data_IF_576987743922
#
_entry.id   IF_576987743922
#
_cell.length_a   1.000
_cell.length_b   1.000
_cell.length_c   1.000
_cell.angle_alpha   90.00
_cell.angle_beta   90.00
_cell.angle_gamma   90.00
#
_symmetry.space_group_name_H-M   'P 1'
#
loop_
_entity.id
_entity.type
_entity.pdbx_description
1 polymer ?
#
# COMPACT_ATOMS: atom_id res chain seq x y z
N UNK A 1 -8.01 -6.43 10.52
CA UNK A 1 -9.33 -6.64 9.97
C UNK A 1 -10.33 -7.12 10.00
N UNK A 2 -11.94 -6.77 10.53
CA UNK A 2 -12.97 -7.76 10.62
C UNK A 2 -14.00 -7.80 9.61
N UNK A 3 -14.64 -8.89 9.23
CA UNK A 3 -15.77 -9.45 8.76
C UNK A 3 -17.25 -9.24 9.09
N UNK A 4 -18.37 -8.41 8.93
CA UNK A 4 -19.52 -8.32 9.09
C UNK A 4 -20.71 -8.15 8.24
N UNK A 5 -21.80 -8.80 8.27
CA UNK A 5 -22.48 -8.41 7.21
C UNK A 5 -23.32 -7.14 7.22
N UNK A 6 -23.77 -5.70 6.32
CA UNK A 6 -23.80 -4.64 6.57
C UNK A 6 -25.69 -4.76 6.52
N UNK A 7 -26.11 -3.98 7.10
CA UNK A 7 -27.58 -4.30 7.22
C UNK A 7 -28.15 -2.68 7.62
N UNK A 8 -28.92 -2.39 6.45
CA UNK A 8 -29.28 -1.08 5.90
C UNK A 8 -30.37 -1.10 6.72
N UNK A 9 -30.39 0.36 7.50
CA UNK A 9 -31.63 0.72 8.84
C UNK A 9 -33.19 1.05 7.61
N UNK A 10 -34.11 0.63 7.69
CA UNK A 10 -35.05 0.90 7.36
C UNK A 10 -35.47 2.43 8.21
N UNK A 11 -34.86 3.79 7.52
CA UNK A 11 -35.11 5.14 8.58
C UNK A 11 -34.03 5.11 9.02
N UNK A 12 -32.95 4.57 9.41
CA UNK A 12 -31.63 4.62 10.58
C UNK A 12 -30.55 4.06 9.80
N UNK A 13 -29.78 4.40 10.45
CA UNK A 13 -28.20 4.23 10.15
C UNK A 13 -27.68 3.16 9.86
N UNK A 14 -27.24 2.83 8.31
CA UNK A 14 -26.36 1.08 8.14
C UNK A 14 -25.84 0.36 9.41
N UNK A 15 -25.60 -0.85 9.98
CA UNK A 15 -24.99 -1.29 10.98
C UNK A 15 -23.86 -2.38 10.54
N UNK A 16 -23.53 -3.00 11.28
CA UNK A 16 -22.55 -4.30 10.91
C UNK A 16 -23.35 -5.35 11.80
N UNK A 17 -23.63 -6.36 11.33
CA UNK A 17 -24.33 -7.56 12.09
C UNK A 17 -22.98 -8.55 12.58
N UNK A 18 -23.06 -9.70 12.86
CA UNK A 18 -22.17 -11.22 12.56
C UNK A 18 -21.03 -10.40 12.47
N UNK A 19 -20.27 -9.58 13.21
CA UNK A 19 -18.82 -8.96 13.14
C UNK A 19 -17.47 -10.22 14.47
N UNK A 20 -16.97 -10.70 13.35
CA UNK A 20 -16.16 -11.36 13.38
C UNK A 20 -14.32 -10.48 12.83
N UNK A 21 -13.43 -11.01 14.20
CA UNK A 21 -12.13 -10.31 13.71
C UNK A 21 -11.17 -11.43 13.20
N UNK A 22 -10.92 -11.06 11.80
CA UNK A 22 -10.70 -11.99 10.81
C UNK A 22 -8.84 -11.75 11.29
N UNK A 23 -8.66 -10.68 11.55
CA UNK A 23 -6.85 -10.24 11.45
C UNK A 23 -6.65 -9.07 12.17
N UNK A 24 -6.37 -9.69 13.78
CA UNK A 24 -5.27 -8.50 14.88
C UNK A 24 -3.99 -8.21 14.30
N UNK A 25 -4.09 -6.80 14.10
CA UNK A 25 -2.43 -6.12 14.22
C UNK A 25 -1.82 -6.85 14.98
N UNK A 26 -0.55 -7.31 14.88
CA UNK A 26 0.45 -7.14 16.12
C UNK A 26 0.77 -5.94 16.66
N UNK A 27 1.54 -5.69 17.04
CA UNK A 27 2.31 -4.93 18.42
C UNK A 27 1.36 -3.15 18.02
N UNK A 28 -0.10 -3.54 18.47
CA UNK A 28 -0.81 -2.79 19.28
C UNK A 28 -0.28 -1.29 19.25
N UNK A 29 -0.72 -0.22 19.05
CA UNK A 29 0.00 1.03 19.44
C UNK A 29 -1.44 2.39 19.64
N UNK A 30 -1.35 3.36 20.59
CA UNK A 30 -2.32 4.72 20.60
C UNK A 30 -1.98 5.55 19.73
N UNK A 31 -1.17 5.91 18.53
CA UNK A 31 -0.78 6.50 17.41
C UNK A 31 -2.10 7.33 17.10
N UNK A 32 -2.08 8.40 16.71
CA UNK A 32 -3.47 8.87 15.96
C UNK A 32 -3.12 8.90 14.41
N UNK A 33 -1.72 8.52 14.24
CA UNK A 33 -1.25 8.97 12.20
C UNK A 33 -0.81 8.08 11.94
N UNK A 34 -0.66 8.10 10.28
CA UNK A 34 -0.62 7.20 9.82
C UNK A 34 -0.57 5.56 9.86
N UNK A 35 -2.01 5.39 9.54
CA UNK A 35 -3.12 3.68 10.13
C UNK A 35 -2.10 2.91 8.30
N UNK A 36 -2.71 3.73 7.17
CA UNK A 36 -2.89 2.97 6.07
C UNK A 36 -4.60 3.12 5.70
N UNK A 37 -4.71 1.33 5.95
CA UNK A 37 -5.93 1.09 5.77
C UNK A 37 -6.57 0.93 4.98
N UNK A 38 -5.79 0.54 3.17
CA UNK A 38 -6.33 0.35 2.50
C UNK A 38 -6.52 -0.73 1.91
N UNK A 39 -7.91 -1.52 1.60
CA UNK A 39 -8.27 -2.99 1.37
C UNK A 39 -8.37 -3.07 -0.25
N UNK A 40 -7.53 -3.83 -0.59
CA UNK A 40 -8.24 -4.36 -2.47
C UNK A 40 -7.61 -5.39 -2.58
N UNK A 41 -9.08 -6.16 -3.22
CA UNK A 41 -8.63 -7.59 -3.66
C UNK A 41 -8.21 -7.82 -5.25
N UNK A 42 -7.31 -9.13 -4.96
CA UNK A 42 -6.75 -9.53 -5.85
C UNK A 42 -8.08 -10.51 -7.30
N UNK A 43 -7.84 -10.04 -8.64
CA UNK A 43 -8.96 -10.09 -9.09
C UNK A 43 -8.82 -12.02 -9.77
N UNK A 44 -7.98 -12.45 -9.50
CA UNK A 44 -7.61 -13.60 -9.96
C UNK A 44 -8.49 -14.74 -8.81
N UNK A 45 -8.30 -14.50 -7.96
CA UNK A 45 -8.59 -15.13 -6.24
C UNK A 45 -9.46 -15.02 -5.78
N UNK A 46 -9.80 -13.32 -5.54
CA UNK A 46 -10.20 -12.60 -4.39
C UNK A 46 -9.59 -12.73 -3.12
N UNK A 47 -8.50 -12.57 -3.54
CA UNK A 47 -7.50 -12.40 -1.87
C UNK A 47 -7.20 -10.89 -1.40
N UNK A 48 -7.47 -10.76 -0.16
CA UNK A 48 -7.53 -9.68 0.26
C UNK A 48 -6.08 -9.02 0.41
N UNK A 49 -5.38 -7.64 0.09
CA UNK A 49 -4.36 -6.98 0.83
C UNK A 49 -4.45 -5.82 1.39
N UNK A 50 -4.07 -5.56 2.62
CA UNK A 50 -4.00 -4.35 3.38
C UNK A 50 -2.99 -4.01 3.34
N UNK A 51 -3.03 -2.50 3.09
CA UNK A 51 -2.21 -2.07 3.71
C UNK A 51 -2.05 -1.17 5.63
N UNK A 52 -0.57 -0.73 5.99
CA UNK A 52 -0.39 -0.85 7.39
C UNK A 52 0.64 0.77 7.38
N UNK A 53 0.24 1.74 7.57
CA UNK A 53 1.35 2.47 8.00
C UNK A 53 2.22 2.41 9.01
N UNK A 54 2.83 3.47 9.48
CA UNK A 54 4.56 3.11 10.37
C UNK A 54 3.75 3.59 11.85
N UNK A 55 2.83 4.41 11.96
CA UNK A 55 2.58 4.34 13.34
C UNK A 55 3.02 6.07 13.89
N UNK A 56 3.94 6.11 13.29
CA UNK A 56 4.99 6.75 13.87
C UNK A 56 6.06 6.77 14.56
N UNK A 57 6.24 5.12 14.40
CA UNK A 57 7.35 4.73 14.64
C UNK A 57 8.21 4.19 13.56
N UNK A 58 9.01 5.04 13.04
CA UNK A 58 9.86 5.04 11.67
C UNK A 58 10.72 3.29 11.82
N UNK A 59 11.11 2.59 12.73
CA UNK A 59 11.84 1.53 13.11
C UNK A 59 10.72 0.17 12.24
N UNK A 60 9.94 0.61 12.62
CA UNK A 60 8.98 -0.27 12.18
C UNK A 60 8.49 -0.83 11.10
N UNK A 61 8.68 -0.11 9.69
CA UNK A 61 8.95 -0.25 8.87
C UNK A 61 10.08 -1.15 8.36
N UNK A 62 11.31 -1.02 9.00
CA UNK A 62 12.15 -1.64 8.33
C UNK A 62 12.36 -3.27 9.45
N UNK A 63 11.44 -3.46 10.18
CA UNK A 63 11.07 -4.58 10.93
C UNK A 63 10.31 -5.98 10.37
N UNK A 64 10.82 -6.45 9.69
CA UNK A 64 9.83 -7.84 9.09
C UNK A 64 8.80 -8.51 10.04
N UNK A 65 9.16 -8.57 11.04
CA UNK A 65 8.40 -9.29 12.20
C UNK A 65 6.69 -8.39 12.79
N UNK A 66 6.87 -6.90 12.16
CA UNK A 66 6.20 -5.65 12.59
C UNK A 66 5.16 -5.22 11.68
N UNK A 67 3.55 -5.76 11.66
CA UNK A 67 2.37 -5.33 10.56
C UNK A 67 3.03 -3.95 9.91
N UNK A 68 2.89 -2.96 10.80
CA UNK A 68 3.41 -1.72 10.99
C UNK A 68 4.64 -1.20 9.81
N UNK A 69 4.32 -0.28 8.46
CA UNK A 69 4.84 -0.01 7.40
C UNK A 69 4.73 -1.36 6.89
N UNK A 70 3.76 -1.99 6.59
CA UNK A 70 4.29 -3.24 5.70
C UNK A 70 2.97 -3.24 4.49
N UNK A 71 2.74 -3.75 3.59
CA UNK A 71 1.44 -4.66 2.59
C UNK A 71 1.00 -5.93 3.21
N UNK A 72 0.05 -6.48 4.06
CA UNK A 72 -0.25 -7.43 4.54
C UNK A 72 -0.84 -8.43 3.10
N UNK A 73 -1.16 -9.74 2.90
CA UNK A 73 -1.58 -10.35 2.16
C UNK A 73 -2.08 -11.70 2.77
N UNK A 74 -3.62 -11.71 2.95
CA UNK A 74 -4.26 -12.49 4.10
C UNK A 74 -5.33 -13.35 3.20
N UNK A 75 -5.70 -14.42 3.87
CA UNK A 75 -6.68 -15.54 3.28
C UNK A 75 -8.23 -14.84 3.78
N UNK A 76 -9.55 -14.97 3.69
CA UNK A 76 -10.99 -13.85 3.64
C UNK A 76 -10.91 -14.93 5.19
N UNK A 77 -10.72 -16.41 5.98
CA UNK A 77 -10.75 -16.57 6.76
C UNK A 77 -9.11 -16.01 8.03
N UNK A 78 -8.73 -15.36 7.88
CA UNK A 78 -7.37 -15.03 8.40
C UNK A 78 -5.69 -15.56 8.35
N UNK A 79 -6.37 -16.60 7.69
CA UNK A 79 -4.79 -17.40 7.47
C UNK A 79 -3.89 -17.13 6.16
N UNK A 80 -2.78 -17.47 7.03
CA UNK A 80 -1.79 -17.31 5.76
C UNK A 80 -1.77 -17.60 4.28
N UNK A 81 -2.22 -16.77 3.54
CA UNK A 81 -2.08 -17.55 2.20
C UNK A 81 -0.74 -18.00 1.41
N UNK A 82 -0.77 -19.41 1.01
CA UNK A 82 0.33 -19.99 0.13
C UNK A 82 0.67 -19.27 -1.17
N UNK A 83 2.63 -19.18 -0.92
CA UNK A 83 3.22 -18.22 -1.40
C UNK A 83 3.58 -16.94 -1.21
N UNK A 84 3.11 -16.68 0.35
CA UNK A 84 3.46 -15.77 0.73
C UNK A 84 5.12 -15.54 1.23
N UNK A 85 5.69 -14.42 0.67
CA UNK A 85 7.23 -14.28 1.18
C UNK A 85 7.88 -14.65 2.25
N UNK A 86 7.09 -14.87 3.43
CA UNK A 86 8.17 -14.95 4.41
C UNK A 86 7.35 -16.20 4.98
N UNK A 87 6.56 -16.81 4.56
CA UNK A 87 5.74 -17.77 5.64
C UNK A 87 6.89 -19.19 5.65
N UNK A 88 6.70 -19.26 7.00
CA UNK A 88 7.20 -20.35 7.67
C UNK A 88 9.30 -19.73 8.11
N UNK A 89 9.29 -18.23 7.81
CA UNK A 89 10.41 -18.08 7.89
C UNK A 89 10.88 -17.11 9.57
N UNK A 90 11.82 -17.89 10.37
CA UNK A 90 11.89 -17.63 11.79
C UNK A 90 11.51 -16.56 12.11
N UNK A 91 12.20 -15.44 11.56
CA UNK A 91 12.70 -14.18 11.99
C UNK A 91 11.37 -13.14 11.02
N UNK A 92 10.43 -12.98 10.49
CA UNK A 92 9.34 -12.68 9.84
C UNK A 92 8.22 -13.09 10.13
N UNK A 93 7.33 -11.77 9.77
CA UNK A 93 5.77 -12.10 10.05
C UNK A 93 5.19 -13.24 8.50
N UNK A 94 4.62 -14.30 8.98
CA UNK A 94 4.07 -14.63 7.59
C UNK A 94 3.25 -13.97 6.82
N UNK A 95 2.10 -13.25 7.06
CA UNK A 95 1.78 -12.30 6.92
C UNK A 95 1.91 -11.41 5.73
N UNK A 96 3.20 -10.67 5.73
CA UNK A 96 3.72 -9.76 5.43
C UNK A 96 3.93 -10.27 3.98
N UNK A 97 3.68 -9.37 2.88
CA UNK A 97 3.73 -9.36 1.38
C UNK A 97 4.78 -8.33 1.12
N UNK A 98 4.97 -7.16 1.33
CA UNK A 98 6.06 -6.10 1.47
C UNK A 98 6.02 -5.57 2.76
N UNK A 99 7.45 -4.45 2.95
CA UNK A 99 7.83 -3.89 3.59
C UNK A 99 8.49 -2.79 3.42
N UNK A 100 8.68 -1.98 4.70
CA UNK A 100 9.77 -0.46 4.12
C UNK A 100 8.79 0.51 3.83
N UNK A 101 7.26 0.69 4.42
CA UNK A 101 6.21 1.43 3.72
C UNK A 101 5.76 2.53 4.78
N UNK A 102 5.95 4.02 4.67
CA UNK A 102 5.86 4.77 5.17
C UNK A 102 4.02 4.83 5.83
N UNK A 103 3.08 5.01 5.08
CA UNK A 103 1.87 5.28 4.81
C UNK A 103 1.28 5.15 3.76
N UNK A 104 0.84 4.53 3.02
CA UNK A 104 -0.14 3.43 2.08
C UNK A 104 -1.65 3.72 1.84
N UNK A 105 -2.14 4.72 1.23
CA UNK A 105 -3.09 5.58 1.49
C UNK A 105 -3.72 4.95 -0.13
N UNK A 106 -3.11 5.09 -0.99
CA UNK A 106 -3.76 4.01 -2.12
C UNK A 106 -3.07 2.82 -2.70
N UNK A 107 -4.04 1.85 -3.21
CA UNK A 107 -3.60 0.46 -3.35
C UNK A 107 -4.19 0.40 -4.35
N UNK A 108 -4.29 -0.50 -5.50
CA UNK A 108 -4.71 -1.42 -6.54
C UNK A 108 -4.05 -1.99 -7.32
N UNK A 109 -4.70 -3.39 -8.11
CA UNK A 109 -3.79 -4.24 -8.42
C UNK A 109 -3.70 -4.05 -10.20
N UNK A 110 -2.52 -4.40 -11.26
CA UNK A 110 -2.37 -3.45 -12.11
C UNK A 110 -3.10 -4.56 -13.23
N UNK A 111 -3.92 -4.03 -13.92
CA UNK A 111 -4.89 -4.78 -14.75
C UNK A 111 -4.22 -5.47 -15.56
N UNK A 112 -3.18 -5.55 -16.00
CA UNK A 112 -2.54 -6.39 -17.42
C UNK A 112 -1.61 -7.71 -16.78
N UNK A 113 -1.00 -7.07 -15.47
CA UNK A 113 -0.01 -8.38 -14.73
C UNK A 113 -0.14 -8.56 -13.63
N UNK A 114 -1.15 -7.92 -12.58
CA UNK A 114 -2.22 -8.32 -11.41
C UNK A 114 -0.81 -7.82 -10.37
N UNK A 115 0.12 -7.08 -11.02
CA UNK A 115 0.98 -6.65 -9.49
C UNK A 115 -0.04 -5.42 -9.01
N UNK A 116 0.75 -5.37 -7.20
CA UNK A 116 -0.37 -4.51 -6.75
C UNK A 116 0.81 -2.93 -7.21
N UNK A 117 -0.05 -1.64 -7.11
CA UNK A 117 0.49 -0.62 -6.85
C UNK A 117 0.08 0.82 -6.18
N UNK A 118 1.14 0.93 -5.44
CA UNK A 118 0.44 2.09 -4.46
C UNK A 118 1.23 3.17 -4.45
N UNK A 119 0.23 3.58 -3.93
CA UNK A 119 0.87 5.32 -3.15
C UNK A 119 1.37 5.45 -2.06
N UNK A 120 2.25 5.91 -1.68
CA UNK A 120 2.59 6.13 -0.20
C UNK A 120 3.13 7.42 0.01
N UNK A 121 2.41 7.79 0.91
CA UNK A 121 2.58 9.35 1.65
C UNK A 121 4.00 9.36 2.39
N UNK A 122 4.84 10.15 1.86
CA UNK A 122 6.13 11.09 1.97
C UNK A 122 6.05 12.26 3.09
N UNK A 123 7.42 12.52 3.27
CA UNK A 123 7.17 13.16 4.54
C UNK A 123 6.72 14.47 3.88
N UNK A 124 7.53 15.70 4.35
CA UNK A 124 7.46 16.63 3.44
C UNK A 124 8.08 16.63 2.13
N UNK A 125 6.94 16.91 1.07
CA UNK A 125 7.21 16.14 -0.09
C UNK A 125 7.58 14.65 -0.13
N UNK A 126 8.21 13.68 -1.32
CA UNK A 126 8.42 12.72 -1.41
C UNK A 126 7.66 11.52 -1.44
N UNK A 127 5.87 11.96 -2.14
CA UNK A 127 5.11 11.00 -2.19
C UNK A 127 5.91 9.89 -3.02
N UNK A 128 5.04 8.90 -2.92
CA UNK A 128 5.98 7.94 -4.20
C UNK A 128 4.50 6.83 -4.75
N UNK A 129 4.71 7.02 -5.67
CA UNK A 129 4.16 5.62 -6.64
C UNK A 129 5.25 4.16 -6.80
N UNK A 130 5.06 3.26 -6.18
CA UNK A 130 5.35 1.95 -5.95
C UNK A 130 5.16 0.69 -6.88
N UNK A 131 5.45 0.19 -7.69
CA UNK A 131 5.23 -1.44 -8.22
C UNK A 131 5.69 -1.92 -7.47
N UNK A 132 4.93 -3.07 -6.53
CA UNK A 132 4.74 -3.82 -5.19
C UNK A 132 5.63 -5.31 -5.80
N UNK A 133 6.47 -5.66 -5.38
CA UNK A 133 7.06 -7.44 -5.52
C UNK A 133 7.10 -7.93 -4.28
N UNK A 134 6.46 -9.29 -4.18
CA UNK A 134 6.81 -10.39 -2.78
C UNK A 134 7.94 -9.64 -2.01
N UNK A 135 8.11 -10.00 -1.07
CA UNK A 135 9.38 -9.78 0.15
C UNK A 135 10.41 -9.26 -0.28
N UNK A 136 9.77 -7.90 -0.88
CA UNK A 136 10.86 -6.77 -1.41
C UNK A 136 10.27 -5.70 -0.07
N UNK A 137 11.63 -4.62 0.54
CA UNK A 137 11.37 -3.77 1.09
C UNK A 137 11.63 -2.17 0.42
N UNK A 138 10.45 -1.67 0.49
CA UNK A 138 10.92 0.09 -0.11
C UNK A 138 10.94 0.77 0.86
N UNK A 139 11.98 0.76 1.50
CA UNK A 139 13.10 1.40 2.30
C UNK A 139 12.81 2.99 2.89
N UNK A 140 11.85 2.83 3.50
CA UNK A 140 11.37 3.54 4.87
C UNK A 140 11.74 3.57 5.53
N UNK A 141 12.91 4.67 6.40
CA UNK A 141 13.33 5.60 6.36
C UNK A 141 13.80 6.09 5.16
N UNK A 142 15.06 5.08 5.39
CA UNK A 142 16.15 4.79 4.18
C UNK A 142 16.47 5.57 2.96
N UNK A 143 15.25 5.87 2.12
CA UNK A 143 14.73 6.39 1.03
C UNK A 143 14.05 6.92 1.20
N UNK A 144 13.63 8.32 0.78
CA UNK A 144 12.68 9.14 0.85
C UNK A 144 13.24 10.35 0.16
N UNK A 145 12.29 10.88 -0.58
CA UNK A 145 12.60 11.87 -1.90
C UNK A 145 12.24 13.71 -1.28
N UNK A 146 11.54 13.21 0.12
CA UNK A 146 11.12 14.43 1.13
C UNK A 146 12.01 14.68 2.24
N UNK A 147 11.91 15.94 2.98
CA UNK A 147 12.85 16.53 4.26
C UNK A 147 12.01 16.21 5.07
N UNK A 148 12.66 16.15 6.14
CA UNK A 148 11.56 16.03 7.52
C UNK A 148 10.58 17.95 7.59
N UNK A 149 9.40 17.77 8.22
CA UNK A 149 8.72 19.10 8.06
C UNK A 149 9.65 19.89 8.96
N UNK A 150 10.64 19.88 9.62
CA UNK A 150 11.59 20.99 9.73
C UNK A 150 12.55 21.85 8.87
N UNK A 151 12.19 20.93 7.98
CA UNK A 151 13.08 21.41 6.57
C UNK A 151 15.00 20.75 6.59
N UNK A 152 14.92 19.80 8.14
CA UNK A 152 15.82 18.76 7.80
C UNK A 152 16.44 17.80 6.67
N UNK A 153 17.48 17.37 6.15
CA UNK A 153 17.51 16.17 5.37
C UNK A 153 17.35 14.99 6.39
N UNK A 154 16.40 14.09 5.76
CA UNK A 154 16.12 12.91 5.99
C UNK A 154 16.54 11.57 5.48
N UNK A 155 16.66 10.88 5.43
CA UNK A 155 17.03 9.28 4.60
C UNK A 155 18.94 9.19 4.96
N UNK A 156 19.23 7.76 4.71
CA UNK A 156 20.58 7.72 4.34
C UNK A 156 21.35 8.07 2.94
N UNK A 157 20.61 8.44 2.32
CA UNK A 157 21.39 8.79 0.69
C UNK A 157 21.28 7.51 -0.35
N UNK A 158 21.88 6.27 0.18
CA UNK A 158 22.09 5.28 -0.74
C UNK A 158 20.94 4.24 -0.85
N UNK A 159 20.31 3.95 -1.38
CA UNK A 159 19.54 2.58 -1.99
C UNK A 159 20.30 1.42 -1.36
N UNK A 160 20.31 1.25 -0.31
CA UNK A 160 20.57 -0.15 0.05
C UNK A 160 20.23 -1.62 -0.90
N UNK A 161 21.49 -2.73 -1.40
CA UNK A 161 21.24 -3.48 -2.18
C UNK A 161 19.84 -4.36 -2.18
N UNK A 162 18.76 -4.51 -2.91
CA UNK A 162 17.86 -5.71 -3.29
C UNK A 162 16.91 -4.67 -2.47
N UNK A 163 16.38 -2.97 -2.30
CA UNK A 163 15.43 -2.51 -2.02
C UNK A 163 14.70 -2.06 -3.26
N UNK A 164 13.04 -1.85 -3.25
CA UNK A 164 12.39 -2.04 -4.14
C UNK A 164 12.33 0.37 -4.42
N UNK A 165 12.62 0.50 -5.76
CA UNK A 165 12.91 1.41 -6.50
C UNK A 165 11.06 1.81 -6.81
N UNK A 166 11.16 3.28 -6.54
CA UNK A 166 9.67 3.52 -6.84
C UNK A 166 9.74 3.72 -8.18
N UNK A 167 8.54 3.61 -8.98
CA UNK A 167 8.30 4.20 -10.48
C UNK A 167 7.99 5.71 -10.57
N UNK A 168 7.63 6.38 -9.47
CA UNK A 168 7.91 7.89 -8.96
C UNK A 168 8.16 8.66 -7.87
N UNK A 169 8.66 9.79 -7.90
CA UNK A 169 8.97 10.51 -6.32
C UNK A 169 8.35 11.80 -6.65
N UNK A 170 7.10 12.29 -6.05
CA UNK A 170 6.58 13.70 -6.01
C UNK A 170 7.61 14.47 -5.42
N UNK A 171 8.17 15.75 -5.83
CA UNK A 171 8.91 16.54 -5.08
C UNK A 171 8.11 17.27 -4.30
N UNK A 172 7.16 17.49 -4.44
CA UNK A 172 6.02 18.67 -3.67
C UNK A 172 5.38 17.22 -2.56
N UNK A 173 4.58 18.02 -2.12
CA UNK A 173 3.66 16.41 -1.53
C UNK A 173 2.06 17.23 -2.11
N UNK A 174 1.68 15.93 -2.57
CA UNK A 174 0.31 15.74 -3.54
C UNK A 174 -0.63 14.74 -2.73
N UNK A 175 -0.62 13.98 -1.66
CA UNK A 175 -0.96 13.45 -0.35
C UNK A 175 -2.22 12.97 -1.43
N UNK A 176 -1.79 11.51 -1.98
CA UNK A 176 -2.31 10.76 -2.62
C UNK A 176 -3.33 9.87 -1.62
N UNK A 177 -4.29 9.76 -2.30
CA UNK A 177 -5.50 8.62 -1.32
C UNK A 177 -6.24 7.35 -2.15
N UNK A 178 -6.83 7.56 -3.16
CA UNK A 178 -7.40 6.93 -4.03
C UNK A 178 -6.24 6.62 -5.32
N UNK A 179 -6.68 5.33 -5.91
CA UNK A 179 -6.11 4.76 -6.95
C UNK A 179 -6.91 3.79 -8.29
N UNK A 180 -7.08 3.87 -9.21
CA UNK A 180 -8.10 3.08 -10.40
C UNK A 180 -6.99 3.40 -11.64
N UNK A 181 -7.11 2.16 -12.16
CA UNK A 181 -6.34 2.15 -13.65
C UNK A 181 -7.59 2.25 -14.59
N UNK A 182 -7.56 3.11 -15.52
CA UNK A 182 -8.72 3.70 -16.49
C UNK A 182 -8.52 2.33 -17.33
N UNK A 183 -9.62 1.59 -18.29
CA UNK A 183 -9.86 0.73 -19.30
C UNK A 183 -11.04 1.07 -19.83
N UNK A 184 -11.91 1.88 -19.48
CA UNK A 184 -13.33 2.19 -19.90
C UNK A 184 -13.28 2.70 -21.57
N UNK A 185 -14.03 2.07 -22.76
CA UNK A 185 -13.77 2.12 -23.59
C UNK A 185 -14.71 3.63 -23.74
N UNK A 186 -15.51 3.74 -22.95
CA UNK A 186 -16.36 5.56 -22.84
C UNK A 186 -15.43 6.53 -22.72
N UNK A 187 -14.00 6.27 -22.17
CA UNK A 187 -13.21 7.54 -21.77
C UNK A 187 -11.72 6.88 -22.93
N UNK A 188 -11.73 7.01 -24.46
CA UNK A 188 -10.87 6.17 -24.83
C UNK A 188 -9.44 7.05 -24.64
N UNK A 189 -9.25 8.23 -24.30
CA UNK A 189 -8.30 8.84 -24.10
C UNK A 189 -7.47 8.73 -23.03
N UNK A 190 -8.38 8.57 -22.17
CA UNK A 190 -7.66 8.19 -20.86
C UNK A 190 -7.53 6.37 -20.33
N UNK A 191 -8.09 5.69 -21.71
CA UNK A 191 -7.40 4.08 -21.59
C UNK A 191 -6.40 3.92 -21.41
N UNK A 192 -5.68 3.13 -20.36
CA UNK A 192 -3.88 2.84 -19.63
C UNK A 192 -3.69 4.08 -19.06
N UNK A 193 -4.78 4.90 -18.40
CA UNK A 193 -4.26 6.41 -17.29
C UNK A 193 -4.42 5.49 -16.24
N UNK A 194 -2.95 5.36 -15.56
CA UNK A 194 -3.77 5.54 -13.62
C UNK A 194 -3.98 6.84 -13.28
N UNK A 195 -4.77 6.69 -12.45
CA UNK A 195 -5.81 7.79 -11.50
C UNK A 195 -5.55 7.77 -10.33
N UNK A 196 -5.08 8.77 -9.70
CA UNK A 196 -5.01 8.71 -8.65
C UNK A 196 -6.15 10.13 -7.41
N UNK A 197 -6.31 10.03 -6.44
CA UNK A 197 -6.93 11.83 -5.63
C UNK A 197 -6.03 12.39 -4.69
N UNK A 198 -5.89 13.44 -4.93
CA UNK A 198 -4.48 14.03 -4.02
C UNK A 198 -5.52 15.02 -3.06
N UNK A 199 -4.69 15.54 -1.75
CA UNK A 199 -5.47 16.36 -0.70
C UNK A 199 -4.85 17.73 -0.95
N UNK A 200 -4.68 18.88 -0.67
CA UNK A 200 -5.98 19.54 -0.90
C UNK A 200 -6.27 20.66 -1.80
N UNK A 201 -6.51 20.64 -3.06
CA UNK A 201 -6.98 21.21 -4.47
C UNK A 201 -7.56 20.30 -4.95
N UNK A 202 -8.34 19.75 -5.11
CA UNK A 202 -8.89 18.81 -6.28
C UNK A 202 -8.58 18.53 -7.67
N UNK A 203 -7.62 18.22 -8.05
CA UNK A 203 -7.32 18.02 -9.43
C UNK A 203 -7.22 16.38 -9.52
N UNK A 204 -7.66 15.32 -10.07
CA UNK A 204 -7.51 14.40 -10.85
C UNK A 204 -6.74 14.79 -11.76
N UNK A 205 -5.60 13.42 -11.15
CA UNK A 205 -4.18 13.73 -11.81
C UNK A 205 -3.97 12.40 -12.69
N UNK A 206 -3.76 12.28 -14.08
CA UNK A 206 -4.03 11.88 -14.48
C UNK A 206 -2.20 11.21 -15.17
N UNK A 207 -1.59 9.90 -15.21
CA UNK A 207 -0.38 9.58 -15.41
C UNK A 207 -0.34 8.29 -16.37
N UNK A 208 0.25 8.15 -17.39
CA UNK A 208 0.72 7.14 -18.35
C UNK A 208 1.53 6.24 -17.52
N UNK A 209 1.02 4.97 -17.27
CA UNK A 209 1.89 3.86 -17.00
C UNK A 209 3.25 3.47 -17.99
N UNK A 210 4.16 3.41 -17.98
CA UNK A 210 5.18 2.26 -18.74
C UNK A 210 4.89 1.57 -18.66
N UNK A 211 4.95 0.49 -20.32
CA UNK A 211 4.46 -0.48 -20.49
C UNK A 211 5.40 -1.28 -19.28
N UNK A 212 4.35 -2.52 -19.13
CA UNK A 212 5.66 -3.79 -18.19
C UNK A 212 5.94 -4.53 -19.09
N UNK A 213 7.32 -4.65 -18.86
CA UNK A 213 8.20 -5.72 -19.62
C UNK A 213 8.19 -7.06 -19.54
N UNK A 214 7.58 -7.47 -20.49
CA UNK A 214 7.01 -9.07 -20.04
C UNK A 214 8.35 -9.99 -19.97
N UNK A 215 8.03 -10.34 -18.11
CA UNK A 215 9.41 -11.52 -17.99
C UNK A 215 9.36 -13.03 -18.97
N UNK A 216 9.90 -12.60 -20.09
CA UNK A 216 9.57 -13.61 -21.15
C UNK A 216 11.73 -13.89 -21.41
N UNK A 217 12.31 -14.62 -20.53
CA UNK A 217 13.27 -14.40 -20.17
C UNK A 217 14.42 -15.23 -19.24
N UNK A 218 14.69 -16.63 -19.62
CA UNK A 218 15.02 -17.68 -19.13
C UNK A 218 15.98 -17.77 -17.67
#
# INVERSE_FOLDING_TARGET
>A
MVRGRLVEGEGGPARLEDVEEVFPRNNRDGSGLRFGGRLAFRSEDGTPFLSMGERRNIGTAQDPRDHRGSIIRIRDDGAVPDGNPFAGEADEDDHIWSYGHRNIQAMAFHPDGGEIWVADHGPRGGDRINRIKAGRNYGWLFLTGGVDYSGAPIGVGAEPEGMGSPLHVFEETVAPSGLAFQRSDALPDWRGRMLWAASPSVAWCAWRWPAVPSSSGR
#
